data_IF_800622458329
#
_entry.id   IF_800622458329
#
_cell.length_a   1.000
_cell.length_b   1.000
_cell.length_c   1.000
_cell.angle_alpha   90.00
_cell.angle_beta   90.00
_cell.angle_gamma   90.00
#
_symmetry.space_group_name_H-M   'P 1'
#
loop_
_entity.id
_entity.type
_entity.pdbx_description
1 polymer ?
#
# COMPACT_ATOMS: atom_id res chain seq x y z
N UNK A 1 33.08 40.04 61.65
CA UNK A 1 33.33 39.08 60.93
C UNK A 1 32.45 39.21 59.32
N UNK A 2 33.66 40.32 58.75
CA UNK A 2 32.90 40.40 57.59
C UNK A 2 33.23 39.38 56.19
N UNK A 3 32.81 38.61 55.19
CA UNK A 3 33.02 37.81 54.64
C UNK A 3 34.05 38.24 53.32
N UNK A 4 34.78 38.03 53.24
CA UNK A 4 36.32 38.05 52.55
C UNK A 4 35.48 38.25 50.88
N UNK A 5 35.26 39.25 49.97
CA UNK A 5 35.49 39.12 48.54
C UNK A 5 36.91 38.89 47.96
N UNK A 6 36.52 37.65 47.64
CA UNK A 6 37.70 36.99 46.26
C UNK A 6 37.17 37.06 45.04
N UNK A 7 38.31 37.55 44.39
CA UNK A 7 37.76 37.74 42.99
C UNK A 7 37.20 36.59 42.01
N UNK A 8 36.09 36.91 41.15
CA UNK A 8 35.72 36.28 40.10
C UNK A 8 36.35 36.87 39.05
N UNK A 9 37.80 35.37 38.61
CA UNK A 9 38.56 36.20 37.41
C UNK A 9 37.21 35.42 36.13
N UNK A 10 37.15 36.24 35.39
CA UNK A 10 35.85 36.90 34.11
C UNK A 10 36.87 36.03 32.87
N UNK A 11 36.60 34.90 32.93
CA UNK A 11 37.07 33.81 31.74
C UNK A 11 36.08 33.77 30.35
N UNK A 12 36.38 35.63 29.50
CA UNK A 12 36.20 35.51 28.38
C UNK A 12 36.22 34.57 27.27
N UNK A 13 34.59 34.74 26.91
CA UNK A 13 34.90 33.75 25.31
C UNK A 13 35.62 33.28 24.93
N UNK A 14 36.56 31.82 24.73
CA UNK A 14 37.75 31.69 23.97
C UNK A 14 37.11 31.57 22.75
N UNK A 15 37.66 32.15 21.45
CA UNK A 15 37.13 31.90 19.84
C UNK A 15 37.26 30.95 19.46
N UNK A 16 35.89 30.23 19.29
CA UNK A 16 35.64 28.96 18.51
C UNK A 16 36.18 28.88 17.32
N UNK A 17 37.15 27.82 17.33
CA UNK A 17 38.07 27.49 16.04
C UNK A 17 36.52 27.58 14.85
N UNK A 18 37.18 27.94 13.63
CA UNK A 18 36.06 28.08 12.19
C UNK A 18 36.10 25.98 12.13
N UNK A 19 34.57 25.80 11.92
CA UNK A 19 34.44 24.58 12.70
C UNK A 19 34.47 23.92 10.60
N UNK A 20 35.68 23.09 11.20
CA UNK A 20 36.03 22.56 9.82
C UNK A 20 35.15 22.02 8.63
N UNK A 21 35.42 21.35 7.80
CA UNK A 21 34.31 20.88 6.22
C UNK A 21 34.54 19.94 6.49
N UNK A 22 33.72 19.02 5.91
CA UNK A 22 33.66 17.50 5.36
C UNK A 22 34.83 17.29 4.77
N UNK A 23 35.42 17.47 3.70
CA UNK A 23 36.44 17.16 3.12
C UNK A 23 37.47 17.82 4.30
N UNK A 24 37.45 18.46 4.98
CA UNK A 24 38.83 17.94 6.13
C UNK A 24 38.67 17.03 7.02
N UNK A 25 37.39 16.88 7.05
CA UNK A 25 37.26 15.38 7.90
C UNK A 25 37.34 14.16 7.88
N UNK A 26 37.71 14.38 6.03
CA UNK A 26 37.90 12.86 5.41
C UNK A 26 36.27 12.32 5.21
N UNK A 27 35.64 13.04 5.46
CA UNK A 27 33.83 12.58 5.79
C UNK A 27 33.03 12.12 4.27
N UNK A 28 34.31 11.60 3.08
CA UNK A 28 32.83 11.65 2.01
C UNK A 28 32.14 10.48 2.14
N UNK A 29 30.91 10.46 2.07
CA UNK A 29 30.13 9.61 1.97
C UNK A 29 29.72 9.25 0.94
N UNK A 30 29.49 8.36 -0.01
CA UNK A 30 29.01 8.03 -1.18
C UNK A 30 27.67 8.19 -1.39
N UNK A 31 26.71 8.98 -1.25
CA UNK A 31 25.01 9.41 -1.29
C UNK A 31 24.20 8.28 -1.55
N UNK A 32 24.91 7.54 -2.70
CA UNK A 32 23.89 7.02 -4.30
C UNK A 32 23.65 5.66 -3.86
N UNK A 33 24.88 5.52 -2.39
CA UNK A 33 24.28 3.93 -1.66
C UNK A 33 23.43 4.29 -0.48
N UNK A 34 23.66 5.17 0.14
CA UNK A 34 22.97 5.39 1.25
C UNK A 34 21.31 5.02 0.77
N UNK A 35 20.96 4.42 2.63
CA UNK A 35 19.29 4.19 2.50
C UNK A 35 18.47 5.85 2.01
N UNK A 36 18.72 6.71 2.15
CA UNK A 36 18.28 8.46 2.29
C UNK A 36 18.46 8.59 0.73
N UNK A 37 19.34 7.84 -0.22
CA UNK A 37 18.92 7.85 -1.88
C UNK A 37 17.86 7.07 -2.24
N UNK A 38 17.72 5.80 -1.57
CA UNK A 38 16.93 4.64 -2.37
C UNK A 38 15.29 5.30 -1.58
N UNK A 39 15.37 6.25 -0.80
CA UNK A 39 14.32 6.15 0.81
C UNK A 39 13.28 7.36 -0.09
N UNK A 40 14.41 8.50 -0.15
CA UNK A 40 14.10 9.94 0.19
C UNK A 40 14.62 10.82 -1.11
N UNK A 41 15.42 10.27 -2.30
CA UNK A 41 15.87 10.72 -3.25
C UNK A 41 16.84 11.58 -2.98
N UNK A 42 17.30 11.84 -1.81
CA UNK A 42 18.59 12.27 -1.46
C UNK A 42 20.23 11.66 -2.14
N UNK A 43 20.72 11.69 -2.96
CA UNK A 43 21.36 11.26 -3.68
C UNK A 43 22.67 12.12 -3.98
N UNK A 44 22.87 13.18 -3.63
CA UNK A 44 24.13 13.99 -4.18
C UNK A 44 24.56 14.80 -2.90
N UNK A 45 25.95 14.40 -2.67
CA UNK A 45 26.60 14.85 -1.69
C UNK A 45 26.66 16.76 -1.58
N UNK A 46 26.25 17.32 -0.71
CA UNK A 46 26.49 18.43 -0.33
C UNK A 46 27.77 19.23 0.55
N UNK A 47 28.50 19.82 0.38
CA UNK A 47 30.02 19.73 1.09
C UNK A 47 29.63 20.98 1.99
N UNK A 48 28.39 21.80 1.11
CA UNK A 48 28.73 23.08 1.76
C UNK A 48 27.72 23.73 3.17
N UNK A 49 26.52 22.54 3.55
CA UNK A 49 25.65 22.36 4.27
C UNK A 49 25.13 23.71 4.72
N UNK A 50 24.89 24.41 3.83
CA UNK A 50 23.78 26.04 3.72
C UNK A 50 22.92 26.22 3.79
N UNK A 51 21.97 25.21 3.09
CA UNK A 51 20.82 25.57 3.08
C UNK A 51 19.50 24.81 4.02
N UNK A 52 20.03 23.97 5.02
CA UNK A 52 19.04 23.57 5.58
C UNK A 52 19.69 23.44 6.98
N UNK A 53 19.07 24.41 8.06
CA UNK A 53 19.14 24.48 9.35
C UNK A 53 20.00 23.66 9.92
N UNK A 54 20.81 22.22 9.65
CA UNK A 54 21.86 21.28 10.41
C UNK A 54 23.19 21.63 9.82
N UNK A 55 23.64 22.09 11.27
CA UNK A 55 25.49 21.83 10.85
C UNK A 55 25.66 20.85 10.66
N UNK A 56 26.04 20.07 9.33
CA UNK A 56 26.88 18.70 9.09
C UNK A 56 26.85 18.30 8.02
N UNK A 57 27.27 17.54 7.00
CA UNK A 57 27.08 17.02 5.54
C UNK A 57 26.15 16.24 5.86
N UNK A 58 25.35 16.53 4.60
CA UNK A 58 24.38 15.68 4.31
C UNK A 58 23.92 15.36 3.19
N UNK A 59 22.94 14.33 2.38
CA UNK A 59 23.09 13.92 1.07
C UNK A 59 21.54 14.87 0.36
N UNK A 60 21.16 15.57 -0.65
CA UNK A 60 20.31 16.22 -1.02
C UNK A 60 19.92 16.06 -2.70
N UNK A 61 18.28 16.28 -2.66
CA UNK A 61 18.31 16.03 -3.95
C UNK A 61 18.72 17.09 -5.04
N UNK A 62 19.20 16.46 -6.17
CA UNK A 62 20.06 17.86 -6.89
C UNK A 62 18.87 18.04 -8.27
N UNK A 63 18.20 16.89 -8.31
CA UNK A 63 17.82 16.81 -9.73
C UNK A 63 16.86 15.87 -9.65
N UNK A 64 15.31 16.05 -10.54
CA UNK A 64 14.33 15.14 -10.84
C UNK A 64 14.52 14.02 -11.03
N UNK A 65 15.17 13.64 -11.29
CA UNK A 65 15.82 12.16 -12.02
C UNK A 65 15.75 11.25 -10.35
N UNK A 66 16.91 11.99 -9.45
CA UNK A 66 16.90 11.31 -8.31
C UNK A 66 15.63 11.10 -7.22
N UNK A 67 14.57 11.77 -7.61
CA UNK A 67 13.53 12.09 -6.70
C UNK A 67 12.26 10.99 -7.55
N UNK A 68 12.38 10.86 -8.84
CA UNK A 68 11.97 10.11 -9.53
C UNK A 68 12.30 8.57 -9.02
N UNK A 69 13.07 8.13 -8.57
CA UNK A 69 13.39 6.89 -8.20
C UNK A 69 13.62 6.59 -7.02
N UNK A 70 13.27 7.88 -6.03
CA UNK A 70 12.49 7.11 -4.45
C UNK A 70 11.78 6.74 -4.27
N UNK A 71 11.72 6.10 -2.98
CA UNK A 71 10.41 5.59 -2.58
C UNK A 71 9.67 7.08 -2.53
N UNK A 72 10.04 8.15 -2.00
CA UNK A 72 9.48 9.07 -1.78
C UNK A 72 8.48 9.61 -2.72
N UNK A 73 8.78 9.42 -4.04
CA UNK A 73 7.63 9.91 -5.03
C UNK A 73 7.05 8.57 -5.36
N UNK A 74 7.00 7.28 -4.92
CA UNK A 74 5.98 6.47 -5.30
C UNK A 74 4.71 6.49 -4.00
N UNK A 75 5.67 6.70 -2.58
CA UNK A 75 4.51 6.70 -1.69
C UNK A 75 3.78 7.82 -1.43
N UNK A 76 4.72 9.07 -1.56
CA UNK A 76 4.27 10.79 -1.23
C UNK A 76 4.35 11.38 -2.42
N UNK A 77 4.60 10.92 -4.02
CA UNK A 77 4.31 11.96 -5.47
C UNK A 77 5.14 12.73 -5.18
N UNK A 78 6.34 13.33 -4.14
CA UNK A 78 7.54 14.31 -4.24
C UNK A 78 8.24 14.03 -5.10
N UNK A 79 8.49 14.01 -6.02
CA UNK A 79 9.00 13.65 -7.66
C UNK A 79 9.91 14.65 -7.96
N UNK A 80 9.66 15.74 -7.59
CA UNK A 80 10.58 17.25 -7.67
C UNK A 80 11.68 17.67 -6.37
N UNK A 81 13.19 17.31 -7.52
CA UNK A 81 13.86 18.25 -6.51
C UNK A 81 13.80 19.95 -6.60
N UNK A 82 13.58 19.89 -5.35
CA UNK A 82 13.53 21.47 -4.96
C UNK A 82 13.53 22.02 -3.51
N UNK A 83 14.92 22.95 -3.48
CA UNK A 83 16.05 23.12 -2.73
C UNK A 83 16.42 21.91 -1.46
N UNK A 84 17.45 21.41 -2.48
CA UNK A 84 17.71 19.61 -2.10
C UNK A 84 17.00 18.92 -1.16
N UNK A 85 15.64 18.97 -1.48
CA UNK A 85 14.78 18.06 -1.21
C UNK A 85 13.72 17.46 -2.24
N UNK A 86 13.08 16.32 -2.42
CA UNK A 86 12.23 15.60 -2.86
C UNK A 86 11.21 16.41 -2.45
N UNK A 87 10.14 17.16 -3.46
CA UNK A 87 8.71 17.45 -2.95
C UNK A 87 7.85 17.39 -3.93
N UNK A 88 6.18 17.77 -3.31
CA UNK A 88 5.53 17.68 -4.33
C UNK A 88 5.10 18.93 -4.84
N UNK A 89 4.93 19.04 -6.34
CA UNK A 89 5.21 20.18 -6.94
C UNK A 89 2.83 20.85 -6.87
N UNK A 90 2.52 21.84 -6.73
CA UNK A 90 1.30 21.97 -6.23
C UNK A 90 0.76 22.27 -7.62
N UNK A 91 1.49 22.10 -9.11
CA UNK A 91 0.36 21.93 -9.88
C UNK A 91 0.08 20.43 -10.30
N UNK A 92 -0.61 19.87 -9.54
CA UNK A 92 -1.69 18.85 -9.66
C UNK A 92 -2.60 18.87 -10.52
N UNK A 93 -2.08 18.71 -12.34
CA UNK A 93 -2.88 18.68 -12.98
C UNK A 93 -2.81 17.79 -13.70
N UNK A 94 -0.97 17.23 -13.91
CA UNK A 94 -0.47 16.31 -14.66
C UNK A 94 -1.13 15.08 -13.90
N UNK A 95 -1.84 13.88 -14.50
CA UNK A 95 -1.97 12.75 -14.35
C UNK A 95 -0.22 11.82 -14.67
N UNK A 96 0.49 12.02 -13.92
CA UNK A 96 1.68 11.29 -14.71
C UNK A 96 1.50 9.90 -14.94
N UNK A 97 1.89 9.53 -16.24
CA UNK A 97 1.74 8.05 -16.91
C UNK A 97 2.65 6.98 -16.19
N UNK A 98 2.93 7.40 -14.64
CA UNK A 98 3.68 6.07 -13.85
C UNK A 98 2.51 5.02 -13.50
N UNK A 99 3.31 3.76 -13.17
CA UNK A 99 2.23 2.87 -13.12
C UNK A 99 1.08 3.23 -11.49
N UNK A 100 1.88 4.25 -10.74
CA UNK A 100 0.42 3.96 -9.54
C UNK A 100 -0.01 5.58 -9.51
N UNK A 101 -0.48 6.42 -10.18
CA UNK A 101 -0.69 7.41 -10.66
C UNK A 101 -2.43 7.14 -9.88
N UNK A 102 -2.50 8.16 -8.46
CA UNK A 102 -3.87 8.08 -7.72
C UNK A 102 -4.66 7.48 -8.77
N UNK A 103 -5.13 8.17 -9.44
CA UNK A 103 -5.77 8.21 -11.11
C UNK A 103 -6.25 6.59 -11.58
N UNK A 104 -4.68 5.93 -11.89
CA UNK A 104 -4.81 4.61 -12.41
C UNK A 104 -5.10 3.60 -10.38
N UNK A 105 -4.88 4.05 -9.25
CA UNK A 105 -5.15 3.25 -8.33
C UNK A 105 -6.64 3.26 -8.02
N UNK A 106 -7.51 4.20 -8.53
CA UNK A 106 -9.02 4.69 -8.01
C UNK A 106 -9.83 4.62 -9.20
N UNK A 107 -8.98 4.31 -10.43
CA UNK A 107 -10.16 4.01 -11.34
C UNK A 107 -10.49 5.13 -12.67
N UNK A 108 -9.85 6.08 -12.75
CA UNK A 108 -9.60 7.57 -13.06
C UNK A 108 -8.54 8.03 -14.01
N UNK A 109 -8.66 7.20 -15.26
CA UNK A 109 -7.39 7.66 -15.96
C UNK A 109 -7.96 8.88 -17.20
N UNK A 110 -7.66 9.78 -16.75
CA UNK A 110 -7.74 10.97 -17.39
C UNK A 110 -7.41 12.47 -16.86
N UNK A 111 -7.17 13.72 -17.29
CA UNK A 111 -7.10 14.77 -17.00
C UNK A 111 -8.42 15.88 -17.91
N UNK A 112 -9.02 16.13 -16.84
CA UNK A 112 -9.81 17.26 -17.33
C UNK A 112 -10.33 18.16 -16.14
N UNK A 113 -9.83 19.58 -16.57
CA UNK A 113 -9.61 20.27 -15.65
C UNK A 113 -8.79 20.24 -14.66
N UNK A 114 -8.18 19.69 -14.22
CA UNK A 114 -7.51 19.34 -12.83
C UNK A 114 -7.74 17.96 -12.24
N UNK A 115 -9.34 17.35 -12.65
CA UNK A 115 -10.14 16.36 -12.11
C UNK A 115 -9.58 15.24 -13.18
N UNK A 116 -8.92 13.96 -11.99
CA UNK A 116 -9.19 12.83 -12.47
C UNK A 116 -10.49 12.66 -13.14
N UNK A 117 -10.56 12.10 -14.35
CA UNK A 117 -11.86 11.82 -15.32
C UNK A 117 -11.86 10.52 -15.85
N UNK A 118 -12.41 9.66 -15.94
CA UNK A 118 -12.55 8.29 -17.08
C UNK A 118 -12.63 9.12 -18.72
N UNK A 119 -11.94 9.02 -19.52
CA UNK A 119 -12.20 9.87 -20.97
C UNK A 119 -12.88 8.42 -21.69
N UNK A 120 -12.30 7.22 -20.91
CA UNK A 120 -12.42 6.29 -22.62
C UNK A 120 -12.81 4.90 -21.64
N UNK A 121 -13.29 3.97 -22.13
CA UNK A 121 -13.38 2.45 -22.30
C UNK A 121 -12.18 1.69 -21.95
N UNK A 122 -10.89 1.37 -22.76
CA UNK A 122 -9.56 1.52 -22.50
C UNK A 122 -9.31 1.67 -21.63
N UNK A 123 -9.33 3.64 -21.00
CA UNK A 123 -8.82 3.76 -19.52
C UNK A 123 -9.18 3.47 -18.45
N UNK A 124 -10.28 2.78 -18.35
CA UNK A 124 -11.00 1.97 -17.70
C UNK A 124 -10.65 0.71 -17.28
N UNK A 125 -10.41 0.03 -18.35
CA UNK A 125 -9.80 -1.55 -19.07
C UNK A 125 -8.80 -1.85 -17.84
N UNK A 126 -7.65 -0.28 -17.91
CA UNK A 126 -6.11 -0.06 -17.76
C UNK A 126 -5.96 -0.09 -16.06
N UNK A 127 -6.92 0.00 -15.42
CA UNK A 127 -6.81 0.62 -14.37
C UNK A 127 -6.83 -0.38 -13.15
N UNK A 128 -5.98 0.00 -12.03
CA UNK A 128 -5.90 -0.97 -10.58
C UNK A 128 -7.61 -1.26 -10.09
N UNK A 129 -7.86 -0.33 -10.34
CA UNK A 129 -9.36 -0.65 -9.51
C UNK A 129 -10.11 -1.93 -10.50
N UNK A 130 -10.03 -1.45 -11.54
CA UNK A 130 -11.32 -2.12 -12.93
C UNK A 130 -9.97 -4.04 -12.94
N UNK A 131 -9.19 -3.78 -12.76
CA UNK A 131 -8.10 -5.02 -12.73
C UNK A 131 -8.56 -5.43 -11.41
N UNK A 132 -8.60 -4.83 -10.54
CA UNK A 132 -8.93 -5.40 -9.02
C UNK A 132 -10.27 -5.88 -8.40
N UNK A 133 -11.15 -5.04 -8.99
CA UNK A 133 -12.55 -5.01 -8.01
C UNK A 133 -13.81 -5.55 -9.62
N UNK A 134 -13.30 -5.39 -11.17
CA UNK A 134 -13.78 -5.79 -11.84
C UNK A 134 -14.81 -5.05 -12.68
N UNK A 135 -14.62 -3.96 -11.81
CA UNK A 135 -15.05 -2.68 -12.66
C UNK A 135 -14.67 -2.38 -13.45
N UNK A 136 -14.95 -2.48 -15.13
CA UNK A 136 -14.52 -2.76 -15.85
C UNK A 136 -14.74 -1.40 -17.38
N UNK A 137 -16.81 -0.87 -16.68
CA UNK A 137 -17.23 -0.26 -18.05
C UNK A 137 -16.89 1.19 -17.39
N UNK A 138 -16.48 2.08 -18.29
CA UNK A 138 -17.02 3.66 -18.67
C UNK A 138 -18.32 3.57 -19.46
N UNK A 139 -18.96 5.23 -18.73
CA UNK A 139 -20.39 5.38 -19.33
C UNK A 139 -20.46 5.53 -21.19
N UNK A 140 -21.61 5.07 -21.63
CA UNK A 140 -21.50 5.11 -22.93
C UNK A 140 -21.42 6.40 -23.69
N UNK A 141 -20.22 6.35 -24.14
CA UNK A 141 -20.29 7.45 -25.84
C UNK A 141 -20.25 9.07 -25.68
N UNK A 142 -21.22 9.64 -24.62
CA UNK A 142 -20.86 10.72 -24.50
C UNK A 142 -20.59 11.45 -23.41
N UNK A 143 -19.49 10.43 -22.70
CA UNK A 143 -18.83 11.08 -21.37
C UNK A 143 -19.91 11.66 -19.72
N UNK A 144 -20.85 11.07 -20.23
CA UNK A 144 -21.46 11.75 -18.98
C UNK A 144 -22.64 10.54 -18.34
N UNK A 145 -22.08 10.11 -17.17
CA UNK A 145 -22.48 8.76 -16.60
C UNK A 145 -23.72 9.66 -15.66
N UNK A 146 -25.21 9.55 -16.32
CA UNK A 146 -26.27 9.74 -15.91
C UNK A 146 -26.79 9.04 -14.35
N UNK A 147 -25.72 9.43 -12.98
CA UNK A 147 -26.72 9.23 -12.28
C UNK A 147 -27.95 10.00 -12.00
N UNK A 148 -28.98 9.29 -11.88
CA UNK A 148 -30.46 10.22 -11.45
C UNK A 148 -30.11 11.05 -10.83
N UNK A 149 -29.15 11.39 -9.86
CA UNK A 149 -29.46 12.36 -8.90
C UNK A 149 -28.08 13.81 -9.15
N UNK A 150 -27.95 13.85 -10.94
CA UNK A 150 -26.71 14.79 -11.19
C UNK A 150 -25.63 14.68 -12.00
N UNK A 151 -25.49 15.90 -12.26
CA UNK A 151 -24.20 15.76 -13.61
C UNK A 151 -22.78 15.33 -13.21
N UNK A 152 -22.30 15.12 -11.87
CA UNK A 152 -21.18 14.65 -11.45
C UNK A 152 -20.78 14.47 -9.68
N UNK A 153 -21.93 12.80 -9.13
CA UNK A 153 -21.19 12.91 -7.99
C UNK A 153 -21.04 10.90 -8.31
N UNK A 154 -19.94 10.72 -8.34
CA UNK A 154 -19.78 8.90 -8.00
C UNK A 154 -19.88 7.89 -9.54
N UNK A 155 -19.45 8.70 -10.30
CA UNK A 155 -18.26 7.49 -11.36
C UNK A 155 -18.36 6.13 -10.41
N UNK A 156 -19.13 5.49 -10.53
CA UNK A 156 -18.38 3.75 -9.95
C UNK A 156 -18.60 3.32 -11.27
N UNK A 157 -17.41 1.96 -11.72
CA UNK A 157 -17.13 0.98 -12.47
C UNK A 157 -18.01 0.53 -12.09
N UNK A 158 -18.36 -0.93 -12.58
CA UNK A 158 -19.63 -1.98 -12.24
C UNK A 158 -19.33 -2.88 -13.23
N UNK A 159 -18.72 -4.15 -12.89
CA UNK A 159 -19.54 -5.49 -13.75
C UNK A 159 -20.80 -5.05 -14.52
N UNK A 160 -20.61 -5.53 -15.85
CA UNK A 160 -21.84 -4.92 -16.64
C UNK A 160 -22.12 -6.51 -17.12
N UNK A 161 -21.02 -7.75 -17.06
CA UNK A 161 -21.33 -9.17 -17.49
C UNK A 161 -20.26 -10.00 -17.00
N UNK A 162 -20.55 -11.08 -16.67
CA UNK A 162 -19.72 -12.52 -16.32
C UNK A 162 -18.25 -12.22 -16.70
N UNK A 163 -17.84 -11.95 -17.67
CA UNK A 163 -16.59 -12.16 -18.44
C UNK A 163 -15.61 -10.92 -17.61
N UNK A 164 -16.30 -9.69 -17.67
CA UNK A 164 -15.79 -8.22 -16.39
C UNK A 164 -15.41 -8.71 -15.14
N UNK A 165 -16.74 -10.05 -14.46
CA UNK A 165 -16.60 -11.02 -13.17
C UNK A 165 -15.07 -11.74 -13.29
N UNK A 166 -15.08 -12.56 -14.18
CA UNK A 166 -13.49 -13.28 -14.69
C UNK A 166 -12.73 -12.46 -14.44
N UNK A 167 -12.24 -11.54 -15.06
CA UNK A 167 -11.33 -10.76 -15.18
C UNK A 167 -11.09 -10.20 -13.92
N UNK A 168 -11.31 -10.00 -13.16
CA UNK A 168 -11.36 -9.36 -11.61
C UNK A 168 -10.16 -9.75 -11.02
N UNK A 169 -9.87 -9.55 -9.89
CA UNK A 169 -8.49 -9.86 -9.07
C UNK A 169 -9.62 -10.56 -8.08
N UNK A 170 -10.71 -9.68 -7.92
CA UNK A 170 -11.82 -10.21 -7.06
C UNK A 170 -12.71 -11.51 -7.40
N UNK A 171 -12.57 -12.21 -8.34
CA UNK A 171 -12.92 -13.06 -8.62
C UNK A 171 -11.76 -14.57 -8.50
N UNK A 172 -10.55 -13.99 -8.88
CA UNK A 172 -9.16 -14.70 -8.75
C UNK A 172 -9.35 -15.51 -7.27
N UNK A 173 -9.40 -14.43 -6.34
CA UNK A 173 -9.55 -13.91 -4.63
C UNK A 173 -10.47 -14.26 -4.21
N UNK A 174 -11.63 -14.07 -4.07
CA UNK A 174 -12.54 -14.23 -3.54
C UNK A 174 -13.49 -15.35 -4.24
N UNK A 175 -13.50 -15.49 -5.53
CA UNK A 175 -14.03 -16.63 -5.71
C UNK A 175 -15.55 -16.05 -6.35
N UNK A 176 -15.22 -14.20 -6.33
CA UNK A 176 -16.44 -13.73 -7.25
C UNK A 176 -16.44 -13.53 -8.71
N UNK A 177 -16.41 -14.75 -9.46
CA UNK A 177 -16.56 -14.56 -10.42
C UNK A 177 -18.16 -14.57 -11.70
N UNK A 178 -18.83 -14.17 -10.96
CA UNK A 178 -20.04 -14.08 -12.04
C UNK A 178 -20.63 -12.85 -11.31
N UNK A 179 -21.58 -12.51 -12.67
CA UNK A 179 -22.11 -10.82 -11.94
C UNK A 179 -23.74 -11.15 -11.30
N UNK A 180 -23.55 -11.23 -10.08
CA UNK A 180 -25.03 -11.39 -9.29
C UNK A 180 -25.95 -10.24 -9.43
N UNK A 181 -27.01 -10.64 -10.61
CA UNK A 181 -28.17 -10.19 -11.19
C UNK A 181 -29.13 -10.07 -10.14
N UNK A 182 -28.93 -10.41 -8.53
CA UNK A 182 -29.88 -10.12 -7.55
C UNK A 182 -28.63 -10.01 -6.52
N UNK A 183 -27.99 -9.33 -6.21
CA UNK A 183 -27.16 -9.54 -4.88
C UNK A 183 -27.80 -8.26 -4.19
N UNK A 184 -28.88 -8.37 -3.86
CA UNK A 184 -28.96 -7.27 -2.76
C UNK A 184 -28.07 -6.57 -2.02
N UNK A 185 -26.86 -6.08 -2.61
CA UNK A 185 -26.23 -5.00 -2.09
C UNK A 185 -26.67 -4.56 -0.72
N UNK A 186 -25.70 -4.41 0.57
CA UNK A 186 -25.99 -3.27 1.77
C UNK A 186 -26.25 -1.73 0.78
N UNK A 187 -27.06 -1.41 0.41
CA UNK A 187 -27.38 -0.55 0.08
C UNK A 187 -28.38 0.53 -1.29
N UNK A 188 -28.14 -0.41 -2.40
CA UNK A 188 -28.70 0.10 -3.31
C UNK A 188 -28.90 -1.51 -4.16
N UNK A 189 -29.96 -1.05 -5.51
CA UNK A 189 -29.56 -2.03 -6.47
C UNK A 189 -28.28 -2.37 -7.58
N UNK A 190 -27.48 -2.33 -7.10
CA UNK A 190 -25.79 -2.63 -7.98
C UNK A 190 -25.46 -3.55 -8.48
N UNK A 191 -25.28 -3.71 -9.60
CA UNK A 191 -24.34 -4.81 -10.23
C UNK A 191 -23.27 -5.03 -9.67
N UNK A 192 -22.76 -6.75 -9.02
CA UNK A 192 -21.49 -6.82 -7.88
C UNK A 192 -21.46 -8.44 -8.81
N UNK A 193 -19.70 -8.67 -8.63
CA UNK A 193 -19.24 -10.01 -8.71
C UNK A 193 -20.13 -10.21 -7.57
N UNK A 194 -19.99 -11.39 -7.54
CA UNK A 194 -20.44 -12.56 -6.24
C UNK A 194 -19.74 -14.27 -6.78
N UNK A 195 -19.40 -14.99 -5.04
CA UNK A 195 -19.45 -16.35 -5.76
C UNK A 195 -20.66 -16.89 -6.16
N UNK A 196 -20.99 -17.83 -7.07
CA UNK A 196 -22.04 -18.35 -7.51
C UNK A 196 -22.41 -19.91 -6.83
N UNK A 197 -21.35 -20.86 -6.36
CA UNK A 197 -20.75 -22.19 -6.88
C UNK A 197 -19.64 -22.26 -5.56
N UNK A 198 -20.17 -23.51 -4.78
CA UNK A 198 -18.98 -24.15 -3.82
C UNK A 198 -17.75 -24.23 -4.88
N UNK A 199 -17.85 -24.61 -6.51
CA UNK A 199 -16.73 -24.80 -7.10
C UNK A 199 -15.74 -23.61 -7.08
N UNK A 200 -16.62 -22.48 -7.64
CA UNK A 200 -16.06 -21.51 -7.47
C UNK A 200 -15.05 -20.73 -6.22
N UNK A 201 -15.97 -21.41 -5.61
CA UNK A 201 -14.90 -20.97 -4.11
C UNK A 201 -13.58 -21.65 -3.83
N UNK A 202 -14.13 -22.98 -4.13
CA UNK A 202 -12.93 -23.83 -4.01
C UNK A 202 -11.06 -23.60 -4.66
N UNK A 203 -12.04 -22.90 -6.44
CA UNK A 203 -11.03 -22.76 -7.25
C UNK A 203 -10.09 -21.33 -6.64
N UNK A 204 -10.85 -20.24 -5.72
CA UNK A 204 -10.15 -19.35 -5.50
C UNK A 204 -9.18 -18.99 -4.70
N UNK A 205 -8.21 -18.28 -5.29
CA UNK A 205 -6.73 -17.76 -4.27
C UNK A 205 -7.13 -17.90 -2.89
N UNK A 206 -8.25 -17.63 -2.28
CA UNK A 206 -9.17 -17.16 -1.05
C UNK A 206 -8.98 -18.37 -0.23
N UNK A 207 -9.58 -19.37 -0.91
CA UNK A 207 -9.52 -20.92 -0.51
C UNK A 207 -8.32 -21.80 -0.06
N UNK A 208 -7.01 -21.08 -1.16
CA UNK A 208 -5.88 -21.44 -1.28
C UNK A 208 -5.14 -21.34 -0.13
N UNK A 209 -5.17 -19.66 0.41
CA UNK A 209 -4.31 -18.88 1.24
C UNK A 209 -5.20 -18.74 2.67
N UNK A 210 -6.64 -18.82 2.08
CA UNK A 210 -7.19 -18.15 3.78
C UNK A 210 -8.18 -19.75 3.85
N UNK A 211 -8.65 -20.20 3.36
CA UNK A 211 -9.30 -21.76 3.69
C UNK A 211 -10.74 -20.57 3.54
N UNK A 212 -11.28 -19.67 2.78
CA UNK A 212 -12.13 -19.91 2.26
C UNK A 212 -13.10 -20.17 0.97
N UNK A 213 -13.32 -21.57 1.43
CA UNK A 213 -13.51 -22.60 0.49
C UNK A 213 -14.59 -23.21 0.10
N UNK A 214 -15.92 -22.49 1.33
CA UNK A 214 -17.24 -22.93 1.00
C UNK A 214 -18.13 -21.53 0.58
N UNK A 215 -18.97 -21.29 -0.41
CA UNK A 215 -20.24 -20.78 -0.70
C UNK A 215 -21.33 -20.24 0.94
N UNK A 216 -21.32 -18.97 0.90
CA UNK A 216 -21.94 -18.48 1.81
C UNK A 216 -23.63 -17.86 1.36
N UNK A 217 -24.63 -18.02 2.47
CA UNK A 217 -25.83 -17.65 1.31
C UNK A 217 -25.86 -16.18 1.49
N UNK A 218 -24.99 -15.17 1.56
CA UNK A 218 -24.47 -13.95 1.40
C UNK A 218 -23.82 -14.17 -0.43
N UNK A 219 -23.49 -14.60 -1.25
CA UNK A 219 -22.76 -14.99 -2.62
C UNK A 219 -21.36 -15.26 -2.04
N UNK A 220 -20.84 -14.80 -0.89
CA UNK A 220 -19.40 -14.31 -0.36
C UNK A 220 -19.06 -16.21 -0.24
N UNK A 221 -17.44 -16.04 -0.46
CA UNK A 221 -16.68 -17.36 -0.15
C UNK A 221 -16.81 -17.38 1.30
N UNK A 222 -16.27 -18.21 2.10
CA UNK A 222 -16.47 -18.34 3.81
C UNK A 222 -15.86 -19.53 4.22
N UNK A 223 -14.68 -18.74 5.03
CA UNK A 223 -13.79 -20.23 5.88
C UNK A 223 -14.61 -21.03 6.26
N UNK A 224 -13.64 -22.14 6.05
CA UNK A 224 -14.12 -23.48 6.59
C UNK A 224 -12.85 -24.52 7.22
N UNK A 225 -13.35 -25.16 8.17
CA UNK A 225 -12.70 -25.82 9.08
C UNK A 225 -11.15 -26.76 7.82
N UNK A 226 -12.07 -27.52 6.92
CA UNK A 226 -11.52 -28.25 5.91
C UNK A 226 -10.56 -27.38 4.99
N UNK A 227 -11.19 -25.96 4.65
CA UNK A 227 -10.62 -25.12 3.90
C UNK A 227 -9.14 -25.01 4.66
N UNK A 228 -9.26 -24.26 6.16
CA UNK A 228 -7.94 -23.81 7.05
C UNK A 228 -7.41 -25.19 6.95
N UNK A 229 -7.59 -26.35 6.82
CA UNK A 229 -6.61 -27.27 7.00
C UNK A 229 -5.56 -27.66 5.60
N UNK A 230 -5.95 -27.47 4.71
CA UNK A 230 -5.60 -27.28 3.31
C UNK A 230 -4.78 -26.24 2.79
N UNK A 231 -4.93 -25.02 3.66
CA UNK A 231 -4.53 -23.58 3.17
C UNK A 231 -3.00 -23.74 3.14
N UNK A 232 -2.33 -22.65 2.57
CA UNK A 232 -0.89 -22.22 2.60
C UNK A 232 -0.92 -21.42 3.79
N UNK A 233 -1.59 -20.89 4.63
CA UNK A 233 -1.36 -20.31 5.98
C UNK A 233 -1.31 -21.60 7.26
N UNK A 234 -2.12 -22.51 6.68
CA UNK A 234 -2.52 -23.54 7.98
C UNK A 234 -0.11 -24.76 7.63
N UNK A 235 0.04 -24.66 6.19
CA UNK A 235 1.38 -25.28 6.41
C UNK A 235 2.71 -24.17 6.67
N UNK A 236 2.04 -22.93 6.16
CA UNK A 236 3.17 -21.81 6.41
C UNK A 236 3.63 -21.28 8.18
N UNK A 237 2.09 -21.01 8.49
CA UNK A 237 2.67 -20.52 9.91
C UNK A 237 1.06 -20.84 11.14
N UNK A 238 0.47 -22.36 10.84
CA UNK A 238 -0.07 -23.21 11.45
C UNK A 238 -1.74 -22.66 12.05
N UNK A 239 -2.16 -21.92 10.86
CA UNK A 239 -3.43 -21.43 10.56
C UNK A 239 -4.43 -22.03 10.12
N UNK A 240 -4.58 -23.65 10.78
CA UNK A 240 -5.00 -24.59 10.28
C UNK A 240 -6.47 -24.98 10.68
N UNK A 241 -7.27 -24.01 12.08
CA UNK A 241 -8.44 -24.55 12.65
C UNK A 241 -9.23 -23.24 12.11
N UNK A 242 -10.40 -23.30 12.80
CA UNK A 242 -11.82 -22.23 12.69
C UNK A 242 -12.00 -21.66 14.24
N UNK A 243 -11.93 -20.43 14.60
CA UNK A 243 -12.72 -20.27 15.93
C UNK A 243 -13.76 -18.80 15.76
N UNK A 244 -14.99 -19.25 16.71
CA UNK A 244 -15.51 -18.31 16.20
C UNK A 244 -15.31 -16.87 16.73
N UNK A 245 -16.01 -16.37 15.85
CA UNK A 245 -15.63 -14.75 15.88
C UNK A 245 -14.33 -14.14 15.37
N UNK A 246 -13.83 -15.29 14.77
CA UNK A 246 -12.12 -14.86 13.87
C UNK A 246 -12.69 -14.77 12.18
N UNK A 247 -12.31 -14.01 11.32
CA UNK A 247 -12.60 -13.88 10.09
C UNK A 247 -11.49 -14.48 9.56
N UNK A 248 -10.20 -15.52 9.50
CA UNK A 248 -9.12 -15.65 9.35
C UNK A 248 -9.13 -17.11 9.59
N UNK A 249 -8.59 -17.57 9.50
CA UNK A 249 -8.25 -19.50 9.87
C UNK A 249 -6.76 -18.62 10.91
N UNK A 250 -6.58 -19.82 11.79
CA UNK A 250 -5.75 -20.10 13.50
C UNK A 250 -5.47 -21.02 14.13
N UNK A 251 -4.34 -20.48 14.65
CA UNK A 251 -3.90 -22.26 15.41
C UNK A 251 -4.88 -22.33 16.20
N UNK A 252 -5.77 -23.68 16.55
CA UNK A 252 -6.52 -23.98 17.22
C UNK A 252 -5.87 -24.88 18.65
N UNK A 253 -4.81 -25.56 17.98
CA UNK A 253 -4.31 -26.60 19.00
C UNK A 253 -2.26 -26.52 18.88
N UNK A 254 -1.99 -27.02 19.64
CA UNK A 254 0.10 -27.05 19.78
C UNK A 254 0.15 -27.81 18.23
N UNK A 255 -0.36 -28.65 18.26
CA UNK A 255 0.28 -29.67 16.64
C UNK A 255 0.35 -28.60 15.36
N UNK A 256 -0.52 -27.47 15.29
CA UNK A 256 -0.81 -26.92 14.10
C UNK A 256 0.86 -26.02 14.57
N UNK A 257 0.93 -25.75 14.95
CA UNK A 257 2.05 -24.59 15.88
C UNK A 257 3.28 -25.24 15.38
N UNK A 258 3.68 -26.40 16.04
CA UNK A 258 4.84 -27.71 15.69
C UNK A 258 4.55 -28.19 14.29
N UNK A 259 3.77 -28.21 13.78
CA UNK A 259 4.02 -28.96 12.01
C UNK A 259 4.23 -27.43 11.02
N UNK A 260 3.98 -26.44 11.65
CA UNK A 260 4.33 -25.27 10.65
C UNK A 260 5.72 -25.05 10.34
N UNK A 261 5.62 -24.37 8.86
CA UNK A 261 7.23 -23.87 8.14
C UNK A 261 8.07 -22.79 9.14
N UNK A 262 6.75 -22.29 9.65
CA UNK A 262 7.45 -20.89 10.55
C UNK A 262 8.11 -21.19 12.49
N UNK A 263 8.05 -22.43 12.72
CA UNK A 263 8.69 -23.72 13.69
C UNK A 263 9.62 -23.62 13.40
N UNK A 264 9.63 -24.10 12.06
CA UNK A 264 11.39 -24.94 11.96
C UNK A 264 11.89 -23.60 11.39
N UNK A 265 11.78 -22.53 10.96
CA UNK A 265 12.11 -21.22 10.53
C UNK A 265 13.01 -20.37 11.98
N UNK A 266 11.74 -20.38 12.34
CA UNK A 266 11.62 -19.05 13.42
C UNK A 266 11.55 -19.46 14.75
N UNK A 267 11.35 -20.67 15.12
CA UNK A 267 10.97 -21.37 16.27
C UNK A 267 9.79 -20.74 16.92
N UNK A 268 9.09 -20.93 15.90
CA UNK A 268 7.54 -20.27 16.53
C UNK A 268 6.73 -21.38 16.69
N UNK A 269 6.64 -22.11 17.83
CA UNK A 269 6.31 -23.55 18.07
C UNK A 269 5.33 -23.72 19.24
N UNK A 270 4.96 -22.78 19.35
CA UNK A 270 4.23 -23.14 20.75
C UNK A 270 2.41 -21.94 20.76
N UNK A 271 1.94 -22.55 21.09
CA UNK A 271 0.14 -21.99 20.82
C UNK A 271 -0.04 -20.96 21.86
N UNK A 272 -0.10 -19.66 21.80
CA UNK A 272 -0.39 -18.59 22.88
C UNK A 272 -2.23 -18.92 22.08
N UNK A 273 -3.16 -19.70 23.22
CA UNK A 273 -4.33 -20.00 22.77
C UNK A 273 -5.36 -18.69 23.07
N UNK A 274 -4.46 -17.78 23.61
CA UNK A 274 -5.66 -16.45 24.23
C UNK A 274 -5.76 -15.41 22.79
N UNK A 275 -4.58 -14.95 22.13
CA UNK A 275 -4.53 -14.35 20.99
C UNK A 275 -4.38 -15.37 19.50
N UNK A 276 -4.20 -16.41 19.86
CA UNK A 276 -4.69 -17.71 18.60
C UNK A 276 -3.50 -17.37 17.74
N UNK A 277 -2.52 -17.39 18.21
CA UNK A 277 -1.31 -17.00 16.89
C UNK A 277 -0.11 -18.30 18.25
N UNK A 278 0.76 -18.33 16.68
CA UNK A 278 2.34 -19.09 16.93
C UNK A 278 3.59 -18.73 17.40
N UNK A 279 3.86 -19.24 18.56
CA UNK A 279 5.08 -18.12 19.48
C UNK A 279 6.41 -18.80 19.45
N UNK A 280 7.65 -18.02 19.99
CA UNK A 280 8.39 -18.81 20.60
C UNK A 280 8.57 -19.51 22.01
#
# INVERSE_FOLDING_TARGET
MTPDTSDVVDSGPKARGKPKTCAEQGLAVDCATTRECHVLGLCTFDPTGKELPIEGCYCKATTDQECEQSHKCYAHYACKAHKGACQQTTKLGACWPGPLGQCAVHGLCGDYEGSCLRPTQAACAMSEACRLRGECHSCPKNGICKDPKGPYPGARCWAVSDADCAQSAGCLWRGECELASKAKQRGGEGRACSAYSHAACASSLGCKYKGACALGGDGQCRITAEGCAKSVGCSESGQCGTVDGFPYCVPTTAAHCAAAEDCKRFGQCNLDAVAHVCRK
#
